data_IF_331733970959
#
_entry.id   IF_331733970959
#
_cell.length_a   1.000
_cell.length_b   1.000
_cell.length_c   1.000
_cell.angle_alpha   90.00
_cell.angle_beta   90.00
_cell.angle_gamma   90.00
#
_symmetry.space_group_name_H-M   'P 1'
#
loop_
_entity.id
_entity.type
_entity.pdbx_description
1 polymer ?
#
# COMPACT_ATOMS: atom_id res chain seq x y z
N UNK A 1 6.00 -9.50 25.25
CA UNK A 1 4.78 -9.43 25.10
C UNK A 1 3.93 -7.70 25.11
N UNK A 2 3.83 -6.83 24.39
CA UNK A 2 3.71 -5.45 24.55
C UNK A 2 2.05 -5.38 24.76
N UNK A 3 1.31 -4.18 25.42
CA UNK A 3 0.18 -3.96 25.39
C UNK A 3 -0.19 -2.61 24.78
N UNK A 4 -1.28 -2.82 23.90
CA UNK A 4 -1.31 -0.44 23.81
C UNK A 4 -2.69 -0.82 23.94
N UNK A 5 -2.99 0.54 24.70
CA UNK A 5 -4.30 1.15 24.96
C UNK A 5 -4.42 2.50 24.18
N UNK A 6 -5.80 2.23 23.47
CA UNK A 6 -5.80 4.05 22.53
C UNK A 6 -7.49 4.32 23.12
N UNK A 7 -7.24 5.46 23.17
CA UNK A 7 -7.71 6.65 24.54
C UNK A 7 -8.98 7.26 23.50
N UNK A 8 -9.75 8.41 23.37
CA UNK A 8 -10.41 8.92 22.44
C UNK A 8 -10.53 8.14 21.20
N UNK A 9 -10.21 7.14 20.68
CA UNK A 9 -10.77 7.26 19.16
C UNK A 9 -12.23 7.28 18.87
N UNK A 10 -12.19 7.77 17.51
CA UNK A 10 -13.79 7.86 17.01
C UNK A 10 -14.48 6.89 16.86
N UNK A 11 -15.64 7.07 16.99
CA UNK A 11 -16.64 5.42 17.05
C UNK A 11 -16.71 5.29 15.68
N UNK A 12 -16.70 5.81 15.02
CA UNK A 12 -16.62 5.54 13.28
C UNK A 12 -15.51 4.71 12.85
N UNK A 13 -14.39 5.01 13.53
CA UNK A 13 -12.87 4.48 13.28
C UNK A 13 -13.12 2.89 14.13
N UNK A 14 -13.65 2.70 15.23
CA UNK A 14 -14.11 1.55 16.04
C UNK A 14 -15.12 0.77 15.60
N UNK A 15 -15.99 1.32 14.77
CA UNK A 15 -17.06 0.15 13.55
C UNK A 15 -16.15 0.20 12.67
N UNK A 16 -15.58 0.40 11.54
CA UNK A 16 -14.58 0.32 10.64
C UNK A 16 -14.20 -0.36 10.89
N UNK A 17 -13.03 -0.50 12.04
CA UNK A 17 -12.53 -2.00 12.81
C UNK A 17 -12.84 -3.08 12.73
N UNK A 18 -14.29 -2.85 13.64
CA UNK A 18 -15.17 -4.07 13.60
C UNK A 18 -15.29 -4.80 12.55
N UNK A 19 -15.96 -4.02 11.61
CA UNK A 19 -16.60 -4.57 10.13
C UNK A 19 -15.68 -5.26 9.56
N UNK A 20 -14.16 -5.11 9.47
CA UNK A 20 -13.12 -5.52 8.82
C UNK A 20 -12.92 -6.59 9.74
N UNK A 21 -13.03 -7.13 11.26
CA UNK A 21 -12.65 -7.96 11.55
C UNK A 21 -13.42 -9.11 11.59
N UNK A 22 -14.93 -8.99 11.36
CA UNK A 22 -16.04 -9.80 11.05
C UNK A 22 -15.66 -10.41 9.55
N UNK A 23 -15.42 -10.00 8.63
CA UNK A 23 -14.91 -9.59 6.96
C UNK A 23 -13.67 -10.71 6.75
N UNK A 24 -12.90 -10.52 7.97
CA UNK A 24 -11.65 -11.47 7.54
C UNK A 24 -11.74 -12.36 8.89
N UNK A 25 -12.98 -12.98 9.26
CA UNK A 25 -13.10 -14.16 10.25
C UNK A 25 -12.21 -14.26 11.57
N UNK A 26 -11.93 -12.72 12.17
CA UNK A 26 -11.01 -12.47 13.42
C UNK A 26 -11.79 -11.87 14.43
N UNK A 27 -11.51 -11.90 15.72
CA UNK A 27 -11.20 -11.33 16.78
C UNK A 27 -11.06 -9.60 16.38
N UNK A 28 -11.34 -8.44 16.73
CA UNK A 28 -11.45 -7.28 16.97
C UNK A 28 -9.56 -6.95 17.29
N UNK A 29 -9.04 -7.62 18.34
CA UNK A 29 -7.73 -7.77 18.86
C UNK A 29 -7.05 -8.17 17.64
N UNK A 30 -7.69 -9.39 17.58
CA UNK A 30 -6.66 -9.87 16.65
C UNK A 30 -6.43 -9.52 14.91
N UNK A 31 -7.25 -8.56 14.67
CA UNK A 31 -7.53 -7.75 13.40
C UNK A 31 -6.80 -6.52 13.43
N UNK A 32 -6.52 -5.49 14.81
CA UNK A 32 -6.07 -4.63 15.06
C UNK A 32 -4.57 -5.18 15.07
N UNK A 33 -3.98 -6.03 15.50
CA UNK A 33 -2.65 -6.50 15.56
C UNK A 33 -2.11 -6.70 14.09
N UNK A 34 -3.09 -7.32 13.78
CA UNK A 34 -2.57 -7.91 12.08
C UNK A 34 -2.31 -6.37 11.30
N UNK A 35 -3.34 -5.53 11.60
CA UNK A 35 -2.70 -4.12 10.99
C UNK A 35 -1.86 -3.72 11.59
N UNK A 36 -1.40 -3.49 13.49
CA UNK A 36 -0.13 -2.93 13.62
C UNK A 36 1.01 -3.86 12.76
N UNK A 37 1.33 -4.95 12.51
CA UNK A 37 2.57 -5.75 12.16
C UNK A 37 2.37 -5.88 10.87
N UNK A 38 1.29 -5.33 9.94
CA UNK A 38 1.41 -5.16 8.52
C UNK A 38 2.05 -3.93 8.56
N UNK A 39 1.44 -2.68 9.02
CA UNK A 39 2.33 -1.39 8.47
C UNK A 39 3.25 -1.12 9.75
N UNK A 40 3.49 -1.36 10.83
CA UNK A 40 4.88 -0.92 11.17
C UNK A 40 5.74 -2.13 11.65
N UNK A 41 5.28 -3.53 11.32
CA UNK A 41 6.30 -4.71 11.32
C UNK A 41 7.11 -4.73 10.63
N UNK A 42 8.46 -5.59 11.20
CA UNK A 42 9.66 -5.32 10.66
C UNK A 42 9.55 -6.03 8.75
N UNK A 43 8.83 -6.90 8.68
CA UNK A 43 8.13 -7.45 7.38
C UNK A 43 7.88 -6.09 6.09
N UNK A 44 7.38 -4.94 6.73
CA UNK A 44 6.65 -4.00 5.92
C UNK A 44 7.50 -3.51 5.61
N UNK A 45 8.14 -2.93 6.65
CA UNK A 45 9.98 -2.14 6.77
C UNK A 45 10.87 -2.51 5.71
N UNK A 46 11.25 -4.22 5.70
CA UNK A 46 11.91 -4.55 5.05
C UNK A 46 11.35 -4.40 3.33
N UNK A 47 10.12 -4.91 3.33
CA UNK A 47 9.57 -4.66 1.52
C UNK A 47 9.55 -3.36 1.44
N UNK A 48 9.28 -2.11 2.40
CA UNK A 48 9.99 -0.88 1.96
C UNK A 48 11.10 -0.08 1.61
N UNK A 49 12.25 -0.54 2.11
CA UNK A 49 13.26 -0.56 1.87
C UNK A 49 13.87 -1.64 0.31
N UNK A 50 13.69 -2.48 0.34
CA UNK A 50 14.05 -3.52 -1.01
C UNK A 50 13.46 -2.59 -2.01
N UNK A 51 12.16 -1.89 -1.82
CA UNK A 51 11.65 -1.34 -3.25
C UNK A 51 12.41 0.09 -3.16
N UNK A 52 12.72 0.58 -2.62
CA UNK A 52 13.46 1.89 -2.42
C UNK A 52 14.84 1.64 -3.00
N UNK A 53 15.70 -0.08 -2.66
CA UNK A 53 16.86 0.19 -3.39
C UNK A 53 16.89 -0.23 -4.52
N UNK A 54 15.80 -0.59 -5.02
CA UNK A 54 15.42 -1.30 -6.78
C UNK A 54 15.38 -0.08 -7.23
N UNK A 55 16.79 -0.39 -8.86
CA UNK A 55 16.86 0.87 -9.92
C UNK A 55 15.58 0.48 -10.94
N UNK A 56 15.13 1.77 -10.97
CA UNK A 56 14.36 2.24 -11.88
C UNK A 56 14.17 0.98 -12.95
N UNK A 57 14.94 0.26 -13.12
CA UNK A 57 14.49 -0.48 -14.55
C UNK A 57 14.15 -2.45 -13.48
N UNK A 58 14.52 -2.29 -12.54
CA UNK A 58 14.12 -3.47 -11.25
C UNK A 58 12.78 -3.58 -11.14
N UNK A 59 12.43 -1.84 -10.49
CA UNK A 59 11.57 -1.50 -9.90
C UNK A 59 10.35 -1.88 -10.89
N UNK A 60 10.30 -1.55 -12.52
CA UNK A 60 9.16 -1.92 -13.53
C UNK A 60 8.86 -2.94 -13.43
N UNK A 61 9.85 -4.05 -13.54
CA UNK A 61 9.92 -5.26 -13.73
C UNK A 61 9.01 -6.19 -12.88
N UNK A 62 9.71 -5.55 -11.55
CA UNK A 62 9.13 -6.22 -10.03
C UNK A 62 7.61 -6.03 -10.21
N UNK A 63 6.89 -4.48 -11.07
CA UNK A 63 5.72 -4.63 -11.10
C UNK A 63 4.77 -5.27 -12.28
N UNK A 64 5.26 -5.67 -13.37
CA UNK A 64 5.22 -6.62 -14.15
C UNK A 64 4.63 -8.01 -13.84
N UNK A 65 5.38 -8.34 -12.72
CA UNK A 65 5.43 -9.66 -11.99
C UNK A 65 4.54 -9.64 -11.14
N UNK A 66 3.95 -8.70 -10.38
CA UNK A 66 3.30 -8.61 -9.27
C UNK A 66 1.69 -8.03 -9.75
N UNK A 67 1.73 -7.41 -10.80
CA UNK A 67 0.32 -7.00 -11.66
C UNK A 67 -0.44 -8.36 -12.09
N UNK A 68 0.60 -9.49 -12.49
CA UNK A 68 -0.09 -10.41 -13.30
C UNK A 68 -0.13 -10.11 -14.50
N UNK A 69 0.34 -9.19 -14.98
CA UNK A 69 0.34 -9.07 -16.64
C UNK A 69 -0.83 -8.50 -16.92
N UNK A 70 -1.21 -7.23 -16.30
CA UNK A 70 -2.62 -6.01 -16.84
C UNK A 70 -2.20 -6.04 -18.19
N UNK A 71 -3.09 -5.77 -19.70
CA UNK A 71 -3.03 -5.47 -20.79
C UNK A 71 -3.51 -3.73 -20.53
N UNK A 72 -2.95 -2.68 -20.43
CA UNK A 72 -3.51 -1.69 -20.38
C UNK A 72 -3.67 -1.12 -22.17
N UNK A 73 -4.72 -0.93 -21.99
CA UNK A 73 -4.65 0.49 -23.47
C UNK A 73 -4.25 1.96 -23.11
N UNK A 74 -3.18 2.29 -23.68
CA UNK A 74 -2.71 3.02 -23.20
C UNK A 74 -3.57 4.50 -24.36
N UNK A 75 -3.99 5.31 -23.94
CA UNK A 75 -4.46 6.18 -24.97
C UNK A 75 -3.31 6.82 -25.95
N UNK A 76 -3.83 7.12 -26.59
CA UNK A 76 -3.52 7.83 -27.93
C UNK A 76 -2.14 8.93 -27.62
N UNK A 77 -1.35 8.70 -28.00
CA UNK A 77 0.10 9.64 -28.18
C UNK A 77 -0.45 11.37 -28.32
N UNK A 78 -0.88 12.16 -27.15
CA UNK A 78 -1.24 13.37 -27.65
C UNK A 78 -0.27 14.00 -27.82
N UNK A 79 0.43 14.16 -29.04
CA UNK A 79 1.33 15.41 -29.57
C UNK A 79 0.88 16.82 -29.12
N UNK A 80 1.00 17.20 -27.54
CA UNK A 80 1.06 18.98 -27.69
C UNK A 80 2.48 18.77 -28.42
N UNK A 81 2.58 19.67 -29.41
CA UNK A 81 3.31 20.22 -30.18
C UNK A 81 3.92 21.33 -28.89
N UNK A 82 4.88 20.98 -27.76
CA UNK A 82 5.39 21.56 -26.82
C UNK A 82 6.53 22.56 -27.55
N UNK A 83 6.09 23.85 -27.71
CA UNK A 83 6.86 25.08 -28.83
C UNK A 83 8.02 25.15 -27.66
N UNK A 84 9.30 24.96 -27.75
CA UNK A 84 10.02 25.09 -27.02
C UNK A 84 10.52 25.94 -27.22
N UNK A 85 10.60 27.72 -25.91
CA UNK A 85 10.98 28.74 -26.78
C UNK A 85 12.41 28.67 -27.03
N UNK A 86 12.97 29.34 -28.32
CA UNK A 86 14.12 29.52 -28.35
C UNK A 86 14.89 30.76 -27.46
N UNK A 87 16.23 29.20 -26.69
CA UNK A 87 16.83 30.42 -26.43
C UNK A 87 17.62 31.47 -26.92
#
# INVERSE_FOLDING_TARGET
MGSVTIRNLDDGIKQAARLAAVRNGRSMEAELRALLERTYGPAAQERATRLRAMSGAEFVDHLIKVANGGTLELPPREAEDIEFPEL
#
